data_IF_770014218699
#
_entry.id   IF_770014218699
#
_cell.length_a   1.000
_cell.length_b   1.000
_cell.length_c   1.000
_cell.angle_alpha   90.00
_cell.angle_beta   90.00
_cell.angle_gamma   90.00
#
_symmetry.space_group_name_H-M   'P 1'
#
loop_
_entity.id
_entity.type
_entity.pdbx_description
1 polymer ?
#
# COMPACT_ATOMS: atom_id res chain seq x y z
N UNK A 1 -22.81 61.95 -67.40
CA UNK A 1 -23.67 61.44 -66.21
C UNK A 1 -23.05 60.31 -65.57
N UNK A 2 -22.60 59.33 -66.20
CA UNK A 2 -21.88 58.06 -65.82
C UNK A 2 -20.96 58.18 -64.77
N UNK A 3 -20.05 58.61 -65.25
CA UNK A 3 -18.96 59.07 -63.86
C UNK A 3 -19.38 59.23 -62.15
N UNK A 4 -20.09 60.01 -62.50
CA UNK A 4 -20.97 60.33 -60.64
C UNK A 4 -21.53 58.69 -60.36
N UNK A 5 -21.97 58.29 -61.28
CA UNK A 5 -22.77 56.83 -61.03
C UNK A 5 -21.62 55.61 -60.74
N UNK A 6 -20.43 55.80 -61.36
CA UNK A 6 -19.22 54.78 -61.20
C UNK A 6 -18.73 55.11 -60.02
N UNK A 7 -18.36 56.26 -59.30
CA UNK A 7 -18.22 56.67 -58.17
C UNK A 7 -18.63 56.62 -56.71
N UNK A 8 -20.28 56.26 -56.73
CA UNK A 8 -21.04 55.86 -55.64
C UNK A 8 -20.57 54.56 -55.89
N UNK A 9 -20.74 54.02 -56.85
CA UNK A 9 -20.94 52.13 -56.67
C UNK A 9 -19.82 51.97 -56.23
N UNK A 10 -18.42 52.33 -56.67
CA UNK A 10 -17.41 52.09 -55.70
C UNK A 10 -17.20 52.69 -54.37
N UNK A 11 -17.47 53.50 -53.89
CA UNK A 11 -17.78 54.10 -51.93
C UNK A 11 -18.45 52.86 -51.27
N UNK A 12 -19.65 52.07 -52.32
CA UNK A 12 -20.62 51.32 -51.56
C UNK A 12 -19.80 49.75 -51.25
N UNK A 13 -19.04 49.87 -52.84
CA UNK A 13 -18.30 49.00 -52.25
C UNK A 13 -17.06 48.22 -51.07
N UNK A 14 -16.87 49.62 -51.31
CA UNK A 14 -15.42 50.11 -49.94
C UNK A 14 -16.44 50.11 -48.26
N UNK A 15 -17.63 50.04 -48.56
CA UNK A 15 -18.34 50.61 -47.19
C UNK A 15 -18.79 49.01 -47.09
N UNK A 16 -19.08 48.10 -47.72
CA UNK A 16 -19.28 46.94 -47.83
C UNK A 16 -18.14 45.48 -47.81
N UNK A 17 -17.05 46.38 -48.23
CA UNK A 17 -15.91 45.75 -47.39
C UNK A 17 -15.73 46.09 -46.37
N UNK A 18 -15.70 47.42 -46.15
CA UNK A 18 -15.34 47.66 -44.42
C UNK A 18 -16.07 46.96 -43.55
N UNK A 19 -17.29 47.26 -43.67
CA UNK A 19 -18.37 46.25 -43.01
C UNK A 19 -18.08 44.62 -42.73
N UNK A 20 -17.84 43.72 -43.64
CA UNK A 20 -16.82 42.32 -43.77
C UNK A 20 -16.54 42.65 -43.15
N UNK A 21 -15.19 43.15 -43.31
CA UNK A 21 -13.86 43.43 -42.06
C UNK A 21 -14.12 43.49 -40.80
N UNK A 22 -15.24 44.58 -40.30
CA UNK A 22 -16.10 44.64 -39.03
C UNK A 22 -15.94 43.39 -38.37
N UNK A 23 -17.34 43.33 -39.02
CA UNK A 23 -18.08 42.30 -39.11
C UNK A 23 -17.59 40.73 -38.47
N UNK A 24 -16.54 40.81 -39.57
CA UNK A 24 -15.18 39.48 -39.19
C UNK A 24 -14.93 39.83 -37.88
N UNK A 25 -14.05 40.69 -37.57
CA UNK A 25 -13.56 41.17 -36.04
C UNK A 25 -14.52 41.03 -35.12
N UNK A 26 -15.18 41.33 -35.08
CA UNK A 26 -16.33 41.25 -33.73
C UNK A 26 -17.10 39.76 -33.73
N UNK A 27 -16.82 38.89 -35.01
CA UNK A 27 -17.75 37.45 -34.63
C UNK A 27 -16.73 36.50 -34.10
N UNK A 28 -15.57 36.88 -33.45
CA UNK A 28 -14.56 36.31 -33.01
C UNK A 28 -15.36 35.81 -31.64
N UNK A 29 -15.94 36.27 -31.07
CA UNK A 29 -17.13 36.32 -30.00
C UNK A 29 -17.48 35.22 -29.15
N UNK A 30 -17.05 33.79 -29.60
CA UNK A 30 -17.34 32.78 -28.72
C UNK A 30 -16.42 31.45 -29.39
N UNK A 31 -15.43 31.75 -29.29
CA UNK A 31 -14.24 30.78 -29.00
C UNK A 31 -13.13 31.02 -28.55
N UNK A 32 -12.48 30.84 -27.46
CA UNK A 32 -11.54 31.16 -27.08
C UNK A 32 -10.18 30.34 -27.05
N UNK A 33 -8.87 30.87 -27.48
CA UNK A 33 -8.03 30.09 -28.16
C UNK A 33 -6.76 30.24 -27.36
N UNK A 34 -6.02 29.13 -27.50
CA UNK A 34 -4.67 29.14 -27.16
C UNK A 34 -4.05 27.78 -27.40
N UNK A 35 -2.52 28.36 -28.05
CA UNK A 35 -1.43 27.37 -28.71
C UNK A 35 -0.49 27.18 -27.34
N UNK A 36 -0.49 27.69 -26.08
CA UNK A 36 0.16 27.18 -24.93
C UNK A 36 -0.54 26.14 -24.17
N UNK A 37 -0.76 25.30 -25.17
CA UNK A 37 -1.88 23.65 -24.05
C UNK A 37 -0.18 22.26 -24.64
N UNK A 38 -0.67 21.36 -23.98
CA UNK A 38 0.41 20.16 -24.14
C UNK A 38 -0.11 18.90 -23.65
N UNK A 39 -0.09 18.14 -24.08
CA UNK A 39 -0.66 16.35 -23.92
C UNK A 39 0.32 15.97 -22.34
N UNK A 40 -0.49 16.04 -21.62
CA UNK A 40 0.04 15.43 -20.29
C UNK A 40 -0.72 13.20 -20.20
N UNK A 41 -0.02 12.83 -19.25
CA UNK A 41 -0.05 11.62 -18.78
C UNK A 41 1.25 11.47 -17.22
N UNK A 42 0.53 10.42 -16.66
CA UNK A 42 1.39 9.90 -15.55
C UNK A 42 2.64 9.20 -16.20
N UNK A 43 3.53 10.17 -15.04
CA UNK A 43 5.10 9.32 -15.20
C UNK A 43 5.16 8.49 -14.23
N UNK A 44 5.62 7.35 -13.77
CA UNK A 44 5.93 6.36 -12.49
C UNK A 44 7.21 6.13 -12.43
N UNK A 45 7.96 6.97 -11.86
CA UNK A 45 9.49 6.52 -11.33
C UNK A 45 9.54 5.05 -11.08
N UNK A 46 10.15 4.02 -11.34
CA UNK A 46 10.33 2.86 -11.59
C UNK A 46 11.87 2.83 -10.21
N UNK A 47 11.90 2.62 -8.94
CA UNK A 47 12.58 2.96 -7.90
C UNK A 47 13.08 1.58 -7.69
N UNK A 48 14.30 1.21 -7.37
CA UNK A 48 15.12 0.16 -6.62
C UNK A 48 14.55 0.22 -4.94
N UNK A 49 14.14 -1.13 -4.29
CA UNK A 49 14.03 -1.22 -2.81
C UNK A 49 14.87 -1.44 -1.62
N UNK A 50 15.91 -1.99 -2.65
CA UNK A 50 17.39 -2.84 -2.06
C UNK A 50 18.12 -2.27 -2.19
N UNK A 51 19.92 -2.35 -1.31
CA UNK A 51 21.10 -2.32 -2.31
C UNK A 51 21.41 -3.56 -3.01
N UNK A 52 22.51 -3.04 -3.79
CA UNK A 52 23.35 -4.45 -4.21
C UNK A 52 23.78 -3.59 -5.77
N UNK A 53 24.65 -4.84 -6.46
CA UNK A 53 25.51 -4.67 -7.52
C UNK A 53 24.51 -5.20 -8.60
N UNK A 54 23.73 -4.70 -9.65
CA UNK A 54 23.38 -4.69 -10.90
C UNK A 54 23.78 -5.69 -11.55
N UNK A 55 22.97 -7.14 -11.38
CA UNK A 55 23.43 -8.65 -12.31
C UNK A 55 23.32 -8.49 -13.58
N UNK A 56 22.06 -7.89 -13.93
CA UNK A 56 21.64 -8.21 -14.80
C UNK A 56 20.05 -6.76 -15.31
N UNK A 57 20.37 -6.70 -16.56
CA UNK A 57 19.23 -5.42 -17.16
C UNK A 57 18.66 -6.04 -18.17
N UNK A 58 17.29 -6.61 -18.18
CA UNK A 58 16.14 -7.08 -19.26
C UNK A 58 15.78 -6.06 -20.15
N UNK A 59 15.94 -4.78 -19.87
CA UNK A 59 15.24 -3.87 -20.91
C UNK A 59 15.99 -3.10 -21.49
N UNK A 60 15.50 -2.57 -22.70
CA UNK A 60 15.82 -1.36 -23.46
C UNK A 60 15.24 0.10 -23.51
N UNK A 61 15.39 0.96 -23.89
CA UNK A 61 15.03 2.13 -23.50
C UNK A 61 13.95 2.42 -24.53
N UNK A 62 13.06 3.00 -23.99
CA UNK A 62 11.64 3.15 -25.39
C UNK A 62 10.81 1.90 -25.35
N UNK A 63 11.19 0.53 -24.93
CA UNK A 63 10.54 -0.57 -24.91
C UNK A 63 9.10 -0.95 -24.10
N UNK A 64 8.14 -1.24 -24.93
CA UNK A 64 6.79 -1.67 -24.30
C UNK A 64 7.27 -3.09 -23.22
N UNK A 65 6.91 -2.50 -22.19
CA UNK A 65 6.37 -3.43 -21.29
C UNK A 65 5.03 -3.67 -20.65
N UNK A 66 5.08 -5.15 -20.04
CA UNK A 66 3.38 -5.41 -19.60
C UNK A 66 3.95 -5.89 -18.23
N UNK A 67 3.01 -5.17 -17.40
CA UNK A 67 2.90 -5.37 -15.57
C UNK A 67 3.76 -6.68 -15.25
N UNK A 68 4.31 -6.58 -14.16
CA UNK A 68 5.22 -7.78 -14.30
C UNK A 68 6.44 -8.32 -14.68
N UNK A 69 6.78 -8.02 -15.89
CA UNK A 69 7.79 -7.81 -16.54
C UNK A 69 9.24 -7.62 -16.03
N UNK A 70 10.22 -8.80 -15.61
CA UNK A 70 11.37 -8.38 -15.12
C UNK A 70 12.25 -7.15 -16.05
N UNK A 71 12.45 -5.96 -15.06
CA UNK A 71 13.28 -5.24 -15.77
C UNK A 71 14.75 -5.58 -15.20
N UNK A 72 14.97 -5.57 -13.86
CA UNK A 72 16.36 -5.25 -13.16
C UNK A 72 16.37 -6.97 -12.54
N UNK A 73 17.54 -7.39 -12.67
CA UNK A 73 17.67 -8.40 -11.12
C UNK A 73 19.29 -7.74 -10.78
N UNK A 74 19.31 -7.65 -9.35
CA UNK A 74 20.48 -7.29 -8.50
C UNK A 74 21.09 -8.50 -8.12
N UNK A 75 22.08 -8.40 -7.68
CA UNK A 75 22.56 -9.60 -7.03
C UNK A 75 21.77 -10.31 -5.53
N UNK A 76 21.47 -11.53 -5.70
CA UNK A 76 20.53 -11.84 -4.42
C UNK A 76 21.24 -12.73 -3.20
N UNK A 77 23.13 -13.15 -3.66
CA UNK A 77 23.32 -13.91 -3.12
C UNK A 77 23.24 -13.41 -1.55
N UNK A 78 23.43 -12.10 -1.12
CA UNK A 78 23.47 -12.03 0.64
C UNK A 78 21.82 -11.79 0.98
N UNK A 79 21.00 -11.64 0.34
CA UNK A 79 19.20 -12.15 0.61
C UNK A 79 19.49 -13.27 0.63
N UNK A 80 19.82 -14.55 -0.38
CA UNK A 80 19.45 -15.67 -0.31
C UNK A 80 20.17 -16.43 0.77
N UNK A 81 21.41 -15.84 1.47
CA UNK A 81 22.21 -16.21 2.47
C UNK A 81 21.03 -16.07 3.95
N UNK A 82 20.67 -14.63 3.74
CA UNK A 82 19.52 -14.28 4.88
C UNK A 82 18.62 -14.67 5.15
N UNK A 83 17.89 -15.17 4.19
CA UNK A 83 16.36 -15.96 3.88
C UNK A 83 17.07 -16.95 5.10
N UNK A 84 17.97 -17.98 4.48
CA UNK A 84 18.53 -19.34 5.12
C UNK A 84 18.94 -19.41 6.53
N UNK A 85 19.42 -18.19 6.96
CA UNK A 85 20.18 -17.99 8.66
C UNK A 85 18.60 -17.76 8.92
N UNK A 86 17.33 -16.94 8.46
CA UNK A 86 16.23 -16.68 9.38
C UNK A 86 15.24 -18.63 9.20
N UNK A 87 15.30 -18.77 8.04
CA UNK A 87 14.69 -20.34 8.18
C UNK A 87 15.15 -21.14 9.34
N UNK A 88 16.39 -21.25 9.55
CA UNK A 88 17.42 -21.67 10.69
C UNK A 88 17.01 -21.50 12.12
N UNK A 89 17.12 -20.06 12.03
CA UNK A 89 16.59 -20.04 13.42
C UNK A 89 14.99 -19.59 13.68
N UNK A 90 14.26 -20.00 12.90
CA UNK A 90 12.77 -20.73 12.87
C UNK A 90 12.64 -22.33 13.29
N UNK A 91 13.42 -23.32 12.59
CA UNK A 91 13.66 -24.18 13.24
C UNK A 91 14.14 -24.53 14.73
N UNK A 92 15.33 -23.92 14.78
CA UNK A 92 15.83 -23.34 15.99
C UNK A 92 14.06 -23.26 17.20
N UNK A 93 13.53 -22.00 17.12
CA UNK A 93 12.46 -21.83 17.93
C UNK A 93 11.19 -23.12 17.36
N UNK A 94 11.22 -23.83 16.94
CA UNK A 94 10.62 -25.10 16.72
C UNK A 94 10.73 -25.90 16.79
N UNK A 95 11.76 -26.03 16.97
CA UNK A 95 12.70 -27.48 18.24
C UNK A 95 12.77 -26.97 19.41
N UNK A 96 12.73 -25.92 19.73
CA UNK A 96 12.84 -25.43 21.43
C UNK A 96 11.42 -25.38 22.37
N UNK A 97 10.25 -25.20 20.95
CA UNK A 97 8.65 -24.80 21.66
C UNK A 97 8.76 -26.63 21.46
N UNK A 98 9.27 -27.68 20.98
CA UNK A 98 8.91 -28.99 21.08
C UNK A 98 9.46 -29.48 22.55
N UNK A 99 10.95 -29.03 22.79
CA UNK A 99 11.29 -29.43 24.17
C UNK A 99 10.54 -29.08 25.42
N UNK A 100 9.77 -28.18 25.45
CA UNK A 100 8.98 -27.36 26.58
C UNK A 100 7.83 -27.58 26.55
N UNK A 101 6.92 -28.46 25.27
CA UNK A 101 5.39 -29.28 24.87
C UNK A 101 6.34 -30.49 25.85
N UNK A 102 7.02 -31.30 25.90
CA UNK A 102 7.51 -32.44 26.21
C UNK A 102 7.61 -31.96 27.61
N UNK A 103 8.34 -31.19 28.17
CA UNK A 103 8.02 -30.49 29.86
C UNK A 103 6.28 -30.45 30.31
N UNK A 104 5.80 -30.11 29.37
CA UNK A 104 4.40 -29.79 30.24
C UNK A 104 3.79 -31.22 30.21
N UNK A 105 3.75 -32.09 29.16
CA UNK A 105 3.28 -33.72 28.58
C UNK A 105 4.00 -34.26 30.23
N UNK A 106 5.38 -34.04 30.64
CA UNK A 106 5.74 -34.69 31.51
C UNK A 106 5.31 -34.33 33.23
N UNK A 107 4.99 -32.55 33.19
CA UNK A 107 4.83 -31.97 34.49
C UNK A 107 3.05 -32.65 34.47
N UNK A 108 2.20 -32.55 33.47
CA UNK A 108 0.76 -33.06 33.61
C UNK A 108 0.76 -34.50 33.96
N UNK A 109 1.28 -35.41 33.35
CA UNK A 109 1.67 -36.58 34.05
C UNK A 109 1.83 -37.07 35.16
N UNK A 110 2.90 -36.40 36.27
CA UNK A 110 2.92 -36.34 37.67
C UNK A 110 1.79 -35.63 38.41
N UNK A 111 1.28 -34.58 37.94
CA UNK A 111 -0.32 -34.27 38.41
C UNK A 111 -0.89 -35.30 38.12
N UNK A 112 -1.12 -36.16 37.23
CA UNK A 112 -2.00 -37.36 37.08
C UNK A 112 -1.88 -38.03 38.26
N UNK A 113 -1.17 -38.66 38.20
CA UNK A 113 -0.21 -40.04 38.88
C UNK A 113 -0.95 -39.22 40.71
N UNK A 114 -0.66 -38.48 41.14
CA UNK A 114 -1.08 -37.72 42.13
C UNK A 114 -2.79 -37.72 42.59
N UNK A 115 -3.11 -37.41 41.54
CA UNK A 115 -4.43 -37.51 41.45
C UNK A 115 -5.53 -39.38 41.95
N UNK A 116 -4.64 -40.00 41.82
CA UNK A 116 -4.73 -41.45 41.57
C UNK A 116 -4.41 -41.70 43.45
N UNK A 117 -3.25 -41.16 43.35
CA UNK A 117 -2.69 -41.20 45.00
C UNK A 117 -3.54 -40.60 46.05
N UNK A 118 -4.27 -39.52 45.86
CA UNK A 118 -5.41 -38.97 46.68
C UNK A 118 -6.63 -39.92 46.64
N UNK A 119 -6.68 -40.01 45.37
CA UNK A 119 -8.03 -41.19 45.20
C UNK A 119 -8.14 -42.37 46.15
N UNK A 120 -7.03 -43.39 46.03
CA UNK A 120 -6.33 -44.67 46.85
C UNK A 120 -6.50 -44.08 48.34
N UNK A 121 -5.89 -42.86 48.57
CA UNK A 121 -5.31 -42.09 50.31
C UNK A 121 -7.42 -42.01 50.93
N UNK A 122 -8.19 -41.05 50.07
CA UNK A 122 -9.37 -40.96 49.96
C UNK A 122 -10.70 -42.00 50.13
N UNK A 123 -10.26 -43.40 49.20
CA UNK A 123 -11.08 -45.21 49.70
C UNK A 123 -10.33 -45.46 51.11
N UNK A 124 -9.48 -45.35 51.54
CA UNK A 124 -8.69 -45.73 52.97
C UNK A 124 -9.60 -44.88 53.75
N UNK A 125 -9.43 -43.70 53.54
CA UNK A 125 -10.24 -42.82 54.76
C UNK A 125 -11.54 -43.37 54.98
N UNK A 126 -12.66 -43.35 53.53
CA UNK A 126 -13.98 -43.85 53.63
C UNK A 126 -14.16 -45.33 54.38
N UNK A 127 -13.03 -46.27 54.32
CA UNK A 127 -12.72 -47.65 54.61
C UNK A 127 -12.80 -47.14 56.36
N UNK A 128 -12.08 -46.22 56.97
CA UNK A 128 -12.10 -45.96 58.67
C UNK A 128 -13.05 -45.34 59.20
N UNK A 129 -13.51 -44.43 57.93
CA UNK A 129 -14.72 -43.91 58.78
C UNK A 129 -15.98 -45.16 58.74
N UNK A 130 -16.00 -45.55 58.13
CA UNK A 130 -16.78 -46.51 58.20
C UNK A 130 -16.57 -47.48 58.98
N UNK A 131 -15.64 -47.80 59.40
CA UNK A 131 -15.31 -48.80 60.64
C UNK A 131 -14.76 -48.02 62.23
N UNK A 132 -14.61 -46.93 61.82
CA UNK A 132 -14.85 -45.56 63.30
C UNK A 132 -16.20 -46.37 63.68
N UNK A 133 -17.46 -45.70 62.85
CA UNK A 133 -18.92 -45.43 62.99
C UNK A 133 -19.18 -46.63 63.69
N UNK A 134 -18.58 -48.00 62.83
CA UNK A 134 -19.17 -49.23 63.32
C UNK A 134 -18.58 -49.74 64.88
N UNK A 135 -17.26 -49.72 65.31
CA UNK A 135 -17.03 -49.93 66.93
C UNK A 135 -17.00 -48.80 67.69
N UNK A 136 -17.73 -47.59 67.72
CA UNK A 136 -18.49 -46.57 67.92
C UNK A 136 -19.85 -47.39 68.52
N UNK A 137 -20.60 -47.49 67.92
CA UNK A 137 -21.96 -47.71 67.99
C UNK A 137 -21.57 -48.89 68.73
N UNK A 138 -20.45 -49.65 68.54
CA UNK A 138 -20.18 -51.04 69.40
C UNK A 138 -20.18 -50.71 70.70
N UNK A 139 -19.38 -49.66 70.88
CA UNK A 139 -19.02 -49.26 72.68
C UNK A 139 -19.92 -48.82 73.10
N UNK A 140 -20.99 -48.10 72.70
CA UNK A 140 -22.56 -47.48 73.21
C UNK A 140 -23.17 -48.74 73.68
N UNK A 141 -23.44 -50.12 72.52
CA UNK A 141 -24.18 -50.91 73.43
C UNK A 141 -23.22 -52.00 74.46
N UNK A 142 -22.01 -51.47 74.91
CA UNK A 142 -21.22 -52.65 75.71
C UNK A 142 -20.71 -53.59 75.01
N UNK A 143 -20.00 -53.58 74.28
CA UNK A 143 -19.65 -55.11 72.91
C UNK A 143 -18.47 -54.42 72.17
N UNK A 144 -17.97 -53.31 72.65
CA UNK A 144 -16.04 -53.27 72.35
C UNK A 144 -15.33 -52.02 73.69
N UNK A 145 -14.27 -51.67 73.36
CA UNK A 145 -13.26 -51.32 74.29
C UNK A 145 -13.25 -49.92 74.09
N UNK A 146 -13.16 -48.60 74.81
CA UNK A 146 -12.85 -47.65 74.47
C UNK A 146 -11.35 -47.32 73.64
N UNK A 147 -9.88 -48.57 73.87
CA UNK A 147 -9.04 -48.51 73.13
C UNK A 147 -9.53 -48.81 71.67
N UNK A 148 -9.88 -49.79 71.38
CA UNK A 148 -10.48 -50.12 69.99
C UNK A 148 -10.70 -48.85 69.28
N UNK A 149 -11.96 -47.92 69.57
CA UNK A 149 -12.75 -47.04 69.32
C UNK A 149 -11.40 -45.99 69.06
N UNK A 150 -10.56 -45.81 69.90
CA UNK A 150 -9.59 -45.06 70.26
C UNK A 150 -8.58 -44.89 68.99
N UNK A 151 -8.27 -46.28 69.07
CA UNK A 151 -7.03 -46.87 67.82
C UNK A 151 -7.73 -46.60 66.38
N UNK A 152 -8.88 -46.53 66.42
CA UNK A 152 -9.27 -46.41 64.94
C UNK A 152 -9.46 -44.86 64.74
N UNK A 153 -9.95 -43.89 65.99
CA UNK A 153 -10.03 -42.59 65.32
C UNK A 153 -8.62 -41.91 65.42
N UNK A 154 -7.26 -42.87 65.61
CA UNK A 154 -6.19 -42.31 65.77
C UNK A 154 -5.90 -42.68 64.21
N UNK A 155 -6.14 -43.88 63.18
CA UNK A 155 -6.04 -43.82 62.33
C UNK A 155 -6.92 -42.88 60.88
N UNK A 156 -7.73 -43.26 61.97
CA UNK A 156 -9.21 -42.43 60.68
C UNK A 156 -8.20 -40.68 60.77
N UNK A 157 -7.62 -40.15 61.55
CA UNK A 157 -6.98 -38.86 61.89
C UNK A 157 -5.50 -39.11 60.91
N UNK A 158 -4.89 -39.60 60.86
CA UNK A 158 -3.75 -40.17 60.24
C UNK A 158 -3.97 -40.29 58.57
N UNK A 159 -5.08 -40.83 58.38
CA UNK A 159 -5.38 -41.04 56.85
C UNK A 159 -5.89 -39.70 56.28
N UNK A 160 -6.90 -39.33 57.45
CA UNK A 160 -6.88 -37.75 56.49
C UNK A 160 -5.73 -36.77 55.89
N UNK A 161 -4.95 -36.61 57.41
CA UNK A 161 -3.71 -35.82 57.05
C UNK A 161 -2.69 -36.37 56.14
N UNK A 162 -2.89 -38.00 55.65
CA UNK A 162 -2.64 -37.96 54.66
C UNK A 162 -2.92 -37.56 53.28
N UNK A 163 -4.06 -37.44 53.43
CA UNK A 163 -5.21 -37.10 51.90
C UNK A 163 -4.98 -35.20 51.96
N UNK A 164 -4.32 -35.26 53.10
CA UNK A 164 -3.90 -33.63 53.26
C UNK A 164 -3.08 -32.99 52.62
N UNK A 165 -1.97 -33.87 53.13
CA UNK A 165 0.08 -33.73 52.59
C UNK A 165 -0.53 -34.10 50.78
N UNK A 166 -1.18 -34.86 50.46
CA UNK A 166 -0.84 -35.62 48.92
C UNK A 166 -1.76 -34.20 48.37
N UNK A 167 -3.24 -33.72 48.87
CA UNK A 167 -3.66 -32.50 47.84
C UNK A 167 -2.22 -31.45 47.91
N UNK A 168 -1.86 -30.90 48.95
CA UNK A 168 -1.17 -30.12 49.05
C UNK A 168 -0.09 -29.95 48.02
N UNK A 169 0.51 -31.46 48.30
CA UNK A 169 1.36 -32.02 46.80
C UNK A 169 1.11 -32.02 45.10
N UNK A 170 -0.07 -32.59 45.50
CA UNK A 170 -1.08 -32.10 44.05
C UNK A 170 -1.08 -30.64 44.00
N UNK A 171 -1.31 -29.85 44.36
CA UNK A 171 -1.40 -28.49 44.34
C UNK A 171 -0.17 -27.61 43.52
N UNK A 172 1.11 -28.06 44.20
CA UNK A 172 2.19 -27.84 44.38
C UNK A 172 2.56 -28.45 42.51
N UNK A 173 2.46 -29.70 41.90
CA UNK A 173 2.24 -30.22 41.06
C UNK A 173 1.49 -28.82 39.80
N UNK A 174 0.47 -28.77 39.97
CA UNK A 174 -0.28 -28.20 39.18
C UNK A 174 0.83 -26.99 39.12
N UNK A 175 0.95 -26.02 40.22
CA UNK A 175 1.89 -25.02 40.03
C UNK A 175 2.27 -25.29 38.93
N UNK A 176 3.49 -26.24 39.12
CA UNK A 176 4.50 -26.36 37.79
C UNK A 176 4.23 -26.48 36.90
N UNK A 177 2.86 -27.80 36.53
CA UNK A 177 2.36 -27.75 35.19
C UNK A 177 2.01 -25.96 34.34
N UNK A 178 1.61 -25.10 35.69
CA UNK A 178 0.96 -23.56 34.65
C UNK A 178 2.49 -23.46 34.42
N UNK A 179 3.64 -23.35 35.43
CA UNK A 179 4.79 -22.47 35.28
C UNK A 179 5.38 -22.87 33.75
N UNK A 180 5.25 -24.23 33.55
CA UNK A 180 5.72 -24.52 32.09
C UNK A 180 4.92 -24.59 31.06
N UNK A 181 3.92 -24.60 31.35
CA UNK A 181 2.90 -23.73 30.13
C UNK A 181 2.84 -22.51 30.10
N UNK A 182 3.25 -21.93 30.79
CA UNK A 182 3.80 -20.06 30.34
C UNK A 182 4.87 -20.23 29.80
N UNK A 183 5.74 -20.94 30.25
CA UNK A 183 7.01 -21.26 28.98
C UNK A 183 6.72 -21.81 27.98
N UNK A 184 6.06 -22.61 26.99
CA UNK A 184 5.27 -22.99 26.31
C UNK A 184 4.60 -21.51 25.22
N UNK A 185 3.68 -20.86 26.16
CA UNK A 185 3.59 -19.25 25.50
C UNK A 185 4.30 -18.92 24.97
N UNK A 186 6.09 -18.48 25.78
CA UNK A 186 6.89 -17.47 25.32
C UNK A 186 7.74 -18.65 24.48
N UNK A 187 7.56 -19.51 24.03
CA UNK A 187 8.43 -20.19 22.64
C UNK A 187 7.60 -20.23 22.20
N UNK A 188 6.43 -20.22 21.82
CA UNK A 188 5.16 -19.53 20.68
C UNK A 188 5.01 -18.67 20.51
N UNK A 189 5.24 -17.57 21.12
CA UNK A 189 5.98 -16.31 20.68
C UNK A 189 7.38 -16.20 19.87
N UNK A 190 8.63 -17.06 20.13
CA UNK A 190 8.99 -16.81 20.10
C UNK A 190 9.39 -17.20 18.23
N UNK A 191 8.71 -18.24 17.94
CA UNK A 191 7.73 -19.14 16.84
C UNK A 191 7.79 -17.92 16.12
N UNK A 192 6.46 -17.01 16.06
CA UNK A 192 6.00 -16.10 15.54
C UNK A 192 7.15 -15.03 15.44
N UNK A 193 7.81 -14.65 15.87
CA UNK A 193 9.15 -13.50 15.98
C UNK A 193 9.96 -14.11 14.80
N UNK A 194 10.17 -15.46 14.77
CA UNK A 194 11.34 -16.30 13.49
C UNK A 194 10.61 -16.17 12.67
N UNK A 195 8.80 -16.20 12.53
CA UNK A 195 8.44 -16.44 11.01
C UNK A 195 8.18 -14.95 10.40
N UNK A 196 7.88 -14.26 11.34
CA UNK A 196 8.43 -12.67 11.05
C UNK A 196 9.78 -12.41 10.33
N UNK A 197 10.86 -12.75 10.56
CA UNK A 197 12.12 -12.61 10.21
C UNK A 197 12.50 -13.61 9.09
N UNK A 198 11.93 -14.75 8.77
CA UNK A 198 11.67 -15.24 7.16
C UNK A 198 10.97 -14.63 6.44
N UNK A 199 9.84 -14.13 6.65
CA UNK A 199 8.66 -13.10 5.64
C UNK A 199 9.46 -11.72 5.46
N UNK A 200 10.65 -11.04 6.44
CA UNK A 200 11.26 -10.27 6.00
C UNK A 200 12.40 -10.52 5.08
N UNK A 201 12.79 -11.81 5.72
CA UNK A 201 14.28 -11.56 4.57
C UNK A 201 13.86 -12.27 3.27
N UNK A 202 12.65 -13.06 3.28
CA UNK A 202 12.16 -13.31 1.59
C UNK A 202 11.21 -12.34 1.05
N UNK A 203 10.44 -11.49 1.55
CA UNK A 203 10.63 -10.20 0.78
C UNK A 203 11.72 -9.25 0.36
N UNK A 204 12.65 -9.20 1.09
CA UNK A 204 14.23 -8.48 0.76
C UNK A 204 14.40 -9.29 -0.40
N UNK A 205 14.51 -11.03 -0.66
CA UNK A 205 15.12 -11.02 -1.33
C UNK A 205 14.11 -11.50 -2.90
N UNK A 206 13.14 -10.56 -2.55
CA UNK A 206 11.81 -10.28 -3.76
C UNK A 206 11.99 -9.18 -4.51
N UNK A 207 12.57 -8.26 -3.71
CA UNK A 207 12.65 -7.07 -4.11
C UNK A 207 14.24 -6.70 -4.52
N UNK A 208 15.09 -7.85 -4.66
CA UNK A 208 15.81 -8.23 -5.71
C UNK A 208 16.02 -8.30 -7.01
N UNK A 209 14.17 -8.57 -7.49
CA UNK A 209 13.77 -8.89 -8.78
C UNK A 209 12.92 -7.41 -9.01
N UNK A 210 13.76 -6.59 -9.62
CA UNK A 210 12.75 -5.41 -9.98
C UNK A 210 11.82 -5.25 -11.48
N UNK A 211 10.54 -5.29 -11.29
CA UNK A 211 9.43 -5.85 -12.79
C UNK A 211 8.68 -4.19 -12.41
N UNK A 212 7.86 -4.30 -13.84
CA UNK A 212 6.89 -3.51 -14.08
C UNK A 212 5.84 -3.10 -13.54
N UNK A 213 5.32 -2.04 -13.13
CA UNK A 213 4.62 -1.57 -11.84
C UNK A 213 3.50 -1.86 -12.74
N UNK A 214 2.99 -1.54 -14.27
CA UNK A 214 1.99 -1.77 -14.90
C UNK A 214 2.34 -1.47 -16.23
N UNK A 215 1.50 -1.98 -17.88
CA UNK A 215 1.19 -1.67 -18.71
C UNK A 215 2.34 -0.61 -18.93
N UNK A 216 3.03 -0.33 -20.33
CA UNK A 216 3.41 0.68 -20.50
C UNK A 216 5.09 1.13 -21.12
N UNK A 217 5.27 2.20 -21.47
CA UNK A 217 7.16 2.39 -21.84
C UNK A 217 7.95 2.92 -21.38
N UNK A 218 8.96 2.16 -21.20
CA UNK A 218 9.41 2.76 -20.42
C UNK A 218 10.58 3.94 -21.00
N UNK A 219 11.09 4.70 -20.07
CA UNK A 219 12.10 5.81 -20.45
C UNK A 219 13.50 5.71 -20.59
N UNK A 220 14.58 6.91 -20.31
CA UNK A 220 15.83 6.43 -20.30
C UNK A 220 16.10 5.71 -19.41
N UNK A 221 17.38 4.70 -19.55
CA UNK A 221 17.96 3.82 -18.35
C UNK A 221 19.21 5.36 -18.01
N UNK A 222 18.80 5.13 -16.46
CA UNK A 222 20.26 5.95 -15.98
C UNK A 222 21.19 5.14 -14.96
N UNK A 223 21.58 3.93 -15.13
CA UNK A 223 21.87 2.52 -14.87
C UNK A 223 22.73 1.84 -16.00
N UNK A 224 24.04 0.80 -15.23
CA UNK A 224 24.34 0.32 -16.21
C UNK A 224 24.85 -1.11 -14.84
N UNK A 225 24.87 -2.50 -15.97
CA UNK A 225 25.63 -3.67 -15.52
C UNK A 225 26.38 -3.20 -14.56
N UNK A 226 26.75 -3.51 -12.92
CA UNK A 226 28.14 -3.90 -12.80
C UNK A 226 27.63 -2.40 -11.38
N UNK A 227 26.69 -1.85 -11.66
CA UNK A 227 26.63 -0.63 -11.06
C UNK A 227 26.10 -0.95 -9.51
N UNK A 228 26.34 -0.33 -8.85
CA UNK A 228 25.80 -0.68 -7.14
C UNK A 228 24.53 0.69 -7.10
N UNK A 229 23.50 -0.26 -6.75
CA UNK A 229 22.81 0.69 -6.36
C UNK A 229 22.01 0.60 -5.49
N UNK A 230 21.11 1.84 -4.60
CA UNK A 230 20.59 2.16 -3.44
C UNK A 230 19.12 2.02 -3.11
N UNK A 231 18.70 1.90 -2.04
CA UNK A 231 16.92 2.34 -1.76
C UNK A 231 16.76 3.77 -2.04
N UNK A 232 15.52 3.76 -3.25
CA UNK A 232 15.02 4.75 -3.70
C UNK A 232 15.72 5.65 -4.63
N UNK A 233 16.54 4.28 -5.49
CA UNK A 233 17.25 4.80 -6.63
C UNK A 233 16.48 5.13 -7.66
N UNK A 234 16.39 5.75 -8.81
CA UNK A 234 15.36 5.39 -9.67
C UNK A 234 15.71 4.77 -11.10
N UNK A 235 15.68 3.61 -11.33
CA UNK A 235 16.65 3.26 -12.51
C UNK A 235 15.72 3.70 -13.88
N UNK A 236 14.66 3.82 -13.84
CA UNK A 236 13.87 4.55 -15.52
C UNK A 236 12.86 5.13 -14.59
N UNK A 237 11.78 5.66 -15.63
CA UNK A 237 10.96 5.75 -15.46
C UNK A 237 9.39 5.26 -16.22
N UNK A 238 8.56 4.75 -16.11
CA UNK A 238 7.51 4.13 -16.49
C UNK A 238 6.06 5.52 -17.12
N UNK A 239 5.64 4.99 -18.42
CA UNK A 239 4.87 5.77 -18.98
C UNK A 239 3.51 4.73 -19.00
N UNK A 240 2.95 5.03 -17.81
CA UNK A 240 1.84 4.20 -18.61
C UNK A 240 1.06 4.03 -19.56
N UNK A 241 0.27 2.98 -20.62
CA UNK A 241 -0.62 3.37 -21.35
C UNK A 241 -2.28 3.44 -20.85
N UNK A 242 -2.17 4.42 -19.98
CA UNK A 242 -3.31 4.97 -19.15
C UNK A 242 -4.20 6.15 -20.56
N UNK A 243 -4.62 6.82 -19.19
CA UNK A 243 -5.51 8.06 -19.87
C UNK A 243 -4.49 9.30 -19.79
N UNK A 244 -4.49 9.48 -21.14
CA UNK A 244 -3.80 10.71 -21.54
C UNK A 244 -5.33 12.59 -21.41
N UNK A 245 -4.70 13.72 -20.96
CA UNK A 245 -5.07 14.60 -20.99
C UNK A 245 -4.29 16.09 -21.60
N UNK A 246 -4.89 17.09 -21.88
CA UNK A 246 -4.28 18.28 -21.94
C UNK A 246 -4.39 19.03 -21.21
N UNK A 247 -3.48 19.89 -20.91
CA UNK A 247 -3.23 21.18 -20.13
C UNK A 247 -3.00 22.49 -20.97
N UNK A 248 -3.82 23.16 -20.60
CA UNK A 248 -3.61 24.12 -21.34
C UNK A 248 -3.58 25.53 -20.78
N UNK A 249 -3.00 26.49 -20.90
CA UNK A 249 -2.59 27.68 -20.60
C UNK A 249 -3.10 28.82 -21.15
N UNK A 250 -4.39 29.39 -20.42
CA UNK A 250 -4.93 30.60 -20.59
C UNK A 250 -4.39 31.94 -20.01
N UNK A 251 -4.69 32.97 -20.97
CA UNK A 251 -4.70 34.04 -20.48
C UNK A 251 -5.56 34.18 -19.09
N UNK A 252 -4.80 35.23 -18.27
CA UNK A 252 -6.12 35.59 -16.73
C UNK A 252 -7.31 36.31 -17.55
N UNK A 253 -7.30 37.50 -18.58
CA UNK A 253 -8.62 37.66 -19.41
C UNK A 253 -9.45 37.01 -19.82
N UNK A 254 -8.75 35.77 -20.13
CA UNK A 254 -9.79 34.75 -20.98
C UNK A 254 -10.61 34.08 -19.46
N UNK A 255 -10.26 34.15 -18.84
CA UNK A 255 -10.52 32.99 -17.63
C UNK A 255 -11.98 33.23 -17.03
N UNK A 256 -12.53 34.57 -17.48
CA UNK A 256 -13.83 35.19 -17.06
C UNK A 256 -15.26 34.29 -17.99
N UNK A 257 -14.86 33.82 -18.95
CA UNK A 257 -15.35 32.76 -20.13
C UNK A 257 -15.24 31.78 -19.80
N UNK A 258 -14.06 31.16 -19.35
CA UNK A 258 -13.71 29.77 -19.62
C UNK A 258 -14.74 28.55 -18.03
N UNK A 259 -15.11 27.87 -18.60
CA UNK A 259 -15.76 27.28 -17.66
C UNK A 259 -15.72 25.25 -17.43
N UNK A 260 -15.73 25.02 -16.15
CA UNK A 260 -15.90 23.30 -16.17
C UNK A 260 -17.30 23.15 -17.09
N UNK A 261 -16.91 21.89 -17.60
CA UNK A 261 -17.87 21.27 -18.75
C UNK A 261 -18.10 21.73 -20.06
N UNK A 262 -17.25 22.47 -20.40
CA UNK A 262 -17.19 23.77 -22.08
C UNK A 262 -16.64 22.76 -22.95
N UNK A 263 -17.07 22.10 -23.71
CA UNK A 263 -16.52 21.38 -24.73
C UNK A 263 -15.30 22.70 -25.84
N UNK A 264 -14.24 21.17 -25.94
CA UNK A 264 -13.13 21.57 -26.91
C UNK A 264 -12.37 21.12 -28.15
N UNK A 265 -12.27 21.98 -29.18
CA UNK A 265 -11.82 21.57 -30.07
C UNK A 265 -9.80 20.99 -29.68
N UNK A 266 -9.45 20.14 -29.77
CA UNK A 266 -8.10 20.01 -29.37
C UNK A 266 -7.46 19.72 -30.89
N UNK A 267 -6.08 20.51 -31.24
CA UNK A 267 -5.49 20.03 -32.39
C UNK A 267 -4.22 19.58 -32.01
N UNK A 268 -3.58 18.65 -32.26
CA UNK A 268 -2.27 18.38 -32.09
C UNK A 268 -0.88 18.44 -33.02
N UNK A 269 -0.41 19.02 -32.77
CA UNK A 269 0.84 19.32 -34.14
C UNK A 269 1.55 18.43 -34.44
N UNK A 270 1.41 17.36 -33.91
CA UNK A 270 2.04 16.08 -34.34
C UNK A 270 1.32 15.03 -35.21
N UNK A 271 -0.03 15.97 -34.89
CA UNK A 271 -1.17 15.02 -36.25
C UNK A 271 -1.93 15.57 -36.99
N UNK A 272 -1.70 16.36 -37.95
CA UNK A 272 -1.85 17.48 -38.78
C UNK A 272 -3.10 16.68 -39.72
N UNK A 273 -4.15 17.69 -39.25
CA UNK A 273 -5.31 16.99 -40.15
C UNK A 273 -6.70 16.48 -39.33
N UNK A 274 -5.92 15.84 -37.94
CA UNK A 274 -7.06 15.26 -36.59
C UNK A 274 -7.44 16.40 -35.72
N UNK A 275 -8.68 16.35 -35.54
CA UNK A 275 -9.44 16.92 -34.54
C UNK A 275 -9.96 16.12 -33.46
N UNK A 276 -9.96 16.19 -32.38
CA UNK A 276 -10.46 15.36 -31.03
C UNK A 276 -10.62 16.79 -30.27
N UNK A 277 -11.95 15.78 -29.36
CA UNK A 277 -13.01 16.61 -28.70
C UNK A 277 -12.81 16.00 -27.16
N UNK A 278 -12.60 17.42 -26.48
CA UNK A 278 -12.51 17.04 -24.77
C UNK A 278 -13.40 18.08 -24.41
N UNK A 279 -13.32 17.81 -23.40
CA UNK A 279 -14.31 18.51 -22.09
C UNK A 279 -13.67 19.04 -21.17
N UNK A 280 -13.77 20.59 -20.82
CA UNK A 280 -12.75 21.35 -19.84
C UNK A 280 -13.27 20.91 -18.40
N UNK A 281 -12.49 19.90 -17.60
CA UNK A 281 -12.40 19.57 -16.33
C UNK A 281 -12.40 19.91 -15.05
N UNK A 282 -11.13 20.67 -15.69
CA UNK A 282 -10.69 21.37 -14.25
C UNK A 282 -9.94 22.56 -14.39
N UNK A 283 -10.05 23.46 -13.71
CA UNK A 283 -9.63 24.68 -13.61
C UNK A 283 -8.90 24.91 -12.67
N UNK A 284 -7.24 25.71 -12.57
CA UNK A 284 -6.19 25.73 -11.32
C UNK A 284 -6.59 26.55 -10.80
N UNK A 285 -6.45 26.87 -9.52
CA UNK A 285 -7.08 27.72 -8.28
C UNK A 285 -5.29 28.89 -8.32
N UNK A 286 -4.71 28.64 -9.25
CA UNK A 286 -3.32 29.18 -8.95
C UNK A 286 -2.69 29.22 -10.22
N UNK A 287 -2.29 30.36 -10.74
CA UNK A 287 -1.15 30.75 -11.59
C UNK A 287 -0.04 29.85 -12.17
N UNK A 288 0.49 29.30 -13.14
CA UNK A 288 1.48 28.83 -13.37
C UNK A 288 2.67 29.56 -13.09
N UNK A 289 2.86 30.51 -12.99
CA UNK A 289 4.38 31.43 -12.08
C UNK A 289 4.40 30.67 -10.03
N UNK A 290 2.91 30.36 -9.72
CA UNK A 290 2.79 30.26 -8.24
C UNK A 290 3.40 28.30 -7.96
N UNK A 291 3.41 28.01 -9.08
CA UNK A 291 3.64 26.26 -9.22
C UNK A 291 5.47 26.14 -9.88
N UNK A 292 6.22 27.18 -10.02
CA UNK A 292 7.21 27.54 -10.42
C UNK A 292 8.22 27.32 -9.08
N UNK A 293 9.19 26.44 -9.33
CA UNK A 293 9.87 25.80 -7.57
C UNK A 293 11.03 27.15 -7.82
N UNK A 294 11.14 28.60 -8.54
CA UNK A 294 11.52 29.73 -9.01
C UNK A 294 10.97 30.90 -8.63
N UNK A 295 10.26 30.97 -7.27
CA UNK A 295 9.73 32.09 -7.38
C UNK A 295 10.61 33.66 -8.16
N UNK A 296 9.25 33.96 -8.94
CA UNK A 296 9.84 35.36 -9.34
C UNK A 296 9.34 36.13 -8.59
N UNK A 297 10.05 37.24 -7.72
CA UNK A 297 10.26 37.44 -6.61
C UNK A 297 10.28 39.15 -7.16
N UNK A 298 9.20 39.80 -7.41
CA UNK A 298 9.06 41.46 -7.73
C UNK A 298 9.39 42.35 -7.00
N UNK A 299 10.05 42.04 -5.51
CA UNK A 299 10.47 42.89 -4.28
C UNK A 299 11.58 44.18 -5.03
N UNK A 300 12.08 43.96 -5.96
CA UNK A 300 13.44 45.04 -6.46
C UNK A 300 12.72 46.13 -7.10
N UNK A 301 11.52 46.55 -6.46
CA UNK A 301 11.45 48.43 -6.48
C UNK A 301 10.36 48.75 -8.27
N UNK A 302 10.57 48.33 -9.25
CA UNK A 302 10.04 48.38 -10.15
C UNK A 302 8.92 47.23 -11.05
N UNK A 303 7.99 47.20 -10.50
CA UNK A 303 6.52 46.60 -10.33
C UNK A 303 5.98 46.59 -12.32
N UNK A 304 6.39 45.41 -12.74
CA UNK A 304 5.80 45.12 -13.98
C UNK A 304 4.24 44.35 -14.37
N UNK A 305 3.60 44.73 -14.58
CA UNK A 305 2.25 43.88 -14.84
C UNK A 305 2.53 43.13 -16.03
N UNK A 306 3.02 41.65 -15.31
CA UNK A 306 3.46 40.55 -16.04
C UNK A 306 2.12 39.51 -16.48
N UNK A 307 1.08 39.64 -17.98
CA UNK A 307 -0.08 38.85 -18.13
C UNK A 307 0.39 37.37 -17.14
N UNK A 308 -0.33 37.20 -16.63
CA UNK A 308 -0.01 35.49 -15.98
C UNK A 308 -1.46 34.67 -16.57
N UNK A 309 -0.88 33.04 -16.60
CA UNK A 309 -1.34 31.96 -17.26
C UNK A 309 -1.96 31.61 -16.13
N UNK A 310 -3.58 30.79 -16.26
CA UNK A 310 -4.06 29.69 -15.51
C UNK A 310 -4.09 28.69 -16.65
N UNK A 311 -3.56 27.26 -15.91
CA UNK A 311 -3.24 25.62 -16.11
C UNK A 311 -5.16 25.99 -16.23
N UNK A 312 -5.61 24.76 -17.02
CA UNK A 312 -6.77 24.60 -17.98
C UNK A 312 -6.47 23.04 -17.92
N UNK A 313 -7.18 21.88 -17.49
CA UNK A 313 -7.13 20.55 -17.39
C UNK A 313 -8.52 20.26 -18.41
N UNK A 314 -8.02 19.04 -19.62
CA UNK A 314 -8.97 19.66 -21.06
C UNK A 314 -8.71 17.58 -20.72
N UNK A 315 -9.93 16.88 -20.69
CA UNK A 315 -10.12 15.26 -20.92
C UNK A 315 -10.55 15.08 -22.32
N UNK A 316 -9.91 14.39 -22.72
CA UNK A 316 -10.72 13.54 -24.00
C UNK A 316 -12.08 13.25 -23.87
N UNK A 317 -12.67 13.72 -24.68
CA UNK A 317 -14.57 13.30 -24.39
C UNK A 317 -14.57 11.56 -24.96
N UNK A 318 -14.12 11.08 -26.38
CA UNK A 318 -14.25 9.93 -26.68
C UNK A 318 -12.59 9.26 -26.37
N UNK A 319 -12.95 7.83 -25.79
CA UNK A 319 -11.64 7.36 -25.67
C UNK A 319 -10.70 6.81 -26.91
N UNK A 320 -9.55 7.77 -26.82
CA UNK A 320 -8.95 7.60 -28.03
C UNK A 320 -8.38 6.31 -28.58
N UNK A 321 -8.27 6.00 -30.05
CA UNK A 321 -8.15 4.76 -30.57
C UNK A 321 -7.07 3.92 -30.29
N UNK A 322 -6.65 2.69 -30.23
CA UNK A 322 -5.47 2.32 -29.64
C UNK A 322 -4.40 2.74 -29.90
N UNK A 323 -4.35 3.21 -31.92
CA UNK A 323 -3.31 3.77 -32.43
C UNK A 323 -3.39 5.18 -32.09
N UNK A 324 -4.41 6.33 -32.19
CA UNK A 324 -4.14 7.53 -31.63
C UNK A 324 -3.44 7.49 -30.37
N UNK A 325 -3.65 6.94 -29.26
CA UNK A 325 -3.22 6.93 -27.88
C UNK A 325 -1.81 6.42 -27.95
N UNK A 326 -1.31 5.29 -29.11
CA UNK A 326 -0.14 4.92 -29.34
C UNK A 326 1.20 6.21 -29.82
N UNK A 327 0.14 6.57 -30.31
CA UNK A 327 1.00 8.38 -30.87
C UNK A 327 0.74 9.55 -30.29
N UNK A 328 0.52 9.72 -29.27
CA UNK A 328 0.36 10.88 -28.83
C UNK A 328 1.36 10.67 -27.61
N UNK A 329 2.21 11.27 -26.78
CA UNK A 329 3.18 11.58 -26.28
C UNK A 329 2.96 12.14 -25.51
N UNK A 330 3.33 12.36 -24.29
CA UNK A 330 3.15 13.64 -23.06
C UNK A 330 4.86 13.94 -23.33
N UNK A 331 3.79 15.96 -23.85
CA UNK A 331 4.70 17.35 -24.03
C UNK A 331 4.52 17.52 -25.28
N UNK A 332 3.72 16.67 -25.93
CA UNK A 332 3.74 17.38 -27.45
C UNK A 332 2.29 18.22 -27.68
N UNK A 333 2.73 19.42 -28.12
CA UNK A 333 1.82 20.79 -28.28
C UNK A 333 0.53 20.41 -28.80
N UNK A 334 -0.34 21.32 -28.75
CA UNK A 334 -1.38 21.29 -29.31
C UNK A 334 -2.23 22.86 -29.28
N UNK A 335 -2.82 23.06 -30.21
CA UNK A 335 -3.52 24.28 -30.31
C UNK A 335 -5.18 23.76 -29.60
N UNK A 336 -5.67 24.61 -28.81
CA UNK A 336 -6.97 24.23 -28.24
C UNK A 336 -7.78 25.36 -28.25
N UNK A 337 -8.77 25.29 -28.66
CA UNK A 337 -10.18 26.13 -29.32
C UNK A 337 -11.38 26.08 -28.01
N UNK A 338 -11.89 26.02 -27.22
CA UNK A 338 -12.59 26.55 -26.02
C UNK A 338 -14.34 27.24 -26.73
N UNK A 339 -15.39 25.89 -26.86
CA UNK A 339 -16.87 27.07 -27.35
C UNK A 339 -17.09 27.56 -26.02
N UNK A 340 -16.91 29.03 -25.92
CA UNK A 340 -17.57 29.63 -25.02
C UNK A 340 -19.01 30.50 -25.60
N UNK A 341 -20.08 29.70 -24.98
CA UNK A 341 -21.28 30.31 -25.65
C UNK A 341 -21.57 31.41 -24.37
N UNK A 342 -21.90 32.62 -24.80
CA UNK A 342 -22.77 33.21 -23.47
C UNK A 342 -24.17 32.66 -22.86
N UNK A 343 -23.89 32.36 -22.16
CA UNK A 343 -25.61 32.51 -21.71
C UNK A 343 -26.29 33.30 -20.89
#
# INVERSE_FOLDING_TARGET
MEKKTLGKAAAILLLAAGATVIVTMFTDNGVERTDDAQVEQYISPVNVKVAGYIKEIRFTEHQFVHKGDTLLVIDDREYAIALKQAEAQLMDARSGRKVVGNSVNTASSSATVLDASIKEAELRVEKLERDYHRYSALLEKKASTPVIVEQYKTELDMAKARVSALRRQREAAQSTVSEVSQRQENADAAILRAEAAVDMARLNLSYTVITAPADGYLGRRTIEQGQLVSPGQTITTLIPSGRKWVVANFKETQMARIRPGQSVQITVDAMPGKRFTGTVTAISQATGSKYSMVPTDNSAGNFVKIQQRVPVRIDFNSSLSATDNSHLAAGMMCEIKVDVKDD
#
